data_IF_694248945286
#
_entry.id   IF_694248945286
#
_cell.length_a   1.000
_cell.length_b   1.000
_cell.length_c   1.000
_cell.angle_alpha   90.00
_cell.angle_beta   90.00
_cell.angle_gamma   90.00
#
_symmetry.space_group_name_H-M   'P 1'
#
loop_
_entity.id
_entity.type
_entity.pdbx_description
1 polymer ?
#
# COMPACT_ATOMS: atom_id res chain seq x y z
N UNK A 1 19.59 -1.43 13.27
CA UNK A 1 18.85 -0.67 11.88
C UNK A 1 18.29 0.14 12.47
N UNK A 2 18.52 1.23 11.41
CA UNK A 2 16.97 2.07 11.18
C UNK A 2 15.51 1.50 10.66
N UNK A 3 14.69 0.81 11.35
CA UNK A 3 13.96 0.58 10.55
C UNK A 3 12.79 1.29 10.25
N UNK A 4 12.89 2.50 9.91
CA UNK A 4 12.75 3.68 9.10
C UNK A 4 12.30 3.43 7.88
N UNK A 5 11.67 3.38 6.92
CA UNK A 5 11.30 3.69 5.84
C UNK A 5 11.70 4.78 5.20
N UNK A 6 12.23 4.62 3.61
CA UNK A 6 12.65 6.30 3.48
C UNK A 6 11.98 6.91 2.01
N UNK A 7 11.61 7.58 2.39
CA UNK A 7 11.15 8.49 0.85
C UNK A 7 12.18 8.54 -0.23
N UNK A 8 11.77 7.69 -1.36
CA UNK A 8 12.74 8.32 -2.40
C UNK A 8 12.48 8.82 -3.50
N UNK A 9 11.46 9.32 -3.87
CA UNK A 9 10.41 9.75 -4.50
C UNK A 9 9.09 10.59 -3.90
N UNK A 10 8.83 12.22 -4.25
CA UNK A 10 7.37 12.76 -3.86
C UNK A 10 7.66 13.89 -4.58
N UNK A 11 7.00 14.24 -5.89
CA UNK A 11 7.05 15.18 -6.54
C UNK A 11 6.44 16.16 -6.29
N UNK A 12 5.40 15.82 -5.54
CA UNK A 12 4.03 16.39 -5.20
C UNK A 12 2.77 16.68 -5.93
N UNK A 13 2.85 15.43 -7.59
CA UNK A 13 2.08 15.30 -7.91
C UNK A 13 1.17 13.45 -8.27
N UNK A 14 2.49 13.28 -9.34
CA UNK A 14 1.79 12.04 -10.08
C UNK A 14 2.31 10.74 -9.76
N UNK A 15 3.83 11.00 -8.70
CA UNK A 15 4.56 10.31 -8.10
C UNK A 15 4.93 10.09 -6.63
N UNK A 16 4.97 9.05 -6.23
CA UNK A 16 5.23 8.99 -4.81
C UNK A 16 5.72 7.45 -4.47
N UNK A 17 7.16 7.42 -4.28
CA UNK A 17 7.94 6.56 -3.65
C UNK A 17 8.82 6.29 -2.34
N UNK A 18 8.71 5.23 -1.96
CA UNK A 18 9.13 4.93 -0.35
C UNK A 18 10.08 3.15 -0.43
N UNK A 19 10.96 3.50 0.75
CA UNK A 19 11.68 2.17 1.08
C UNK A 19 10.63 1.09 1.65
N UNK A 20 10.14 -0.22 1.83
CA UNK A 20 9.34 -0.77 2.73
C UNK A 20 10.78 -2.01 2.77
N UNK A 21 10.57 -2.66 3.81
CA UNK A 21 11.08 -3.78 4.47
C UNK A 21 11.77 -4.15 3.82
N UNK A 22 13.00 -5.02 3.99
CA UNK A 22 13.76 -5.57 3.30
C UNK A 22 14.79 -4.91 2.00
N UNK A 23 14.13 -3.46 1.98
CA UNK A 23 14.92 -3.13 0.27
C UNK A 23 13.52 -3.12 -0.45
N UNK A 24 12.33 -3.56 0.01
CA UNK A 24 11.18 -3.81 -0.92
C UNK A 24 10.74 -1.95 -1.59
N UNK A 25 10.78 -1.53 -3.16
CA UNK A 25 10.51 -0.19 -3.11
C UNK A 25 8.65 -0.06 -3.32
N UNK A 26 8.39 0.75 -2.62
CA UNK A 26 6.66 0.92 -3.20
C UNK A 26 6.89 2.22 -4.35
N UNK A 27 6.30 2.25 -5.35
CA UNK A 27 5.61 3.07 -6.19
C UNK A 27 4.24 3.25 -6.23
N UNK A 28 3.61 4.49 -5.83
CA UNK A 28 2.25 4.71 -5.95
C UNK A 28 2.40 6.06 -6.96
N UNK A 29 1.49 5.53 -8.55
CA UNK A 29 1.27 6.40 -9.23
C UNK A 29 -0.12 6.93 -9.63
N UNK A 30 -0.32 8.29 -9.61
CA UNK A 30 -1.51 8.77 -10.20
C UNK A 30 -1.83 9.07 -11.67
N UNK A 31 -3.29 8.48 -11.91
CA UNK A 31 -3.40 9.09 -13.37
C UNK A 31 -4.95 9.14 -13.83
N UNK A 32 -4.82 10.04 -14.99
CA UNK A 32 -6.16 10.47 -15.70
C UNK A 32 -6.44 9.19 -16.39
N UNK A 33 -7.13 8.51 -16.15
CA UNK A 33 -7.85 7.16 -17.53
C UNK A 33 -9.45 7.76 -17.31
N UNK A 34 -10.10 7.96 -18.87
CA UNK A 34 -11.17 8.23 -19.04
C UNK A 34 -11.93 9.28 -18.16
N UNK A 35 -11.44 10.18 -17.27
CA UNK A 35 -12.00 11.09 -16.71
C UNK A 35 -12.01 11.17 -14.94
N UNK A 36 -11.51 9.76 -14.92
CA UNK A 36 -11.47 9.10 -13.29
C UNK A 36 -9.55 9.35 -12.92
N UNK A 37 -9.48 9.05 -11.74
CA UNK A 37 -8.61 9.07 -11.23
C UNK A 37 -7.96 7.72 -10.58
N UNK A 38 -7.09 7.41 -11.48
CA UNK A 38 -6.48 5.86 -11.24
C UNK A 38 -5.37 5.69 -10.43
N UNK A 39 -5.36 5.39 -9.35
CA UNK A 39 -4.13 4.82 -8.01
C UNK A 39 -3.96 3.55 -8.62
N UNK A 40 -2.11 3.75 -8.88
CA UNK A 40 -1.70 1.88 -9.19
C UNK A 40 -0.88 2.27 -8.35
N UNK A 41 -0.07 1.14 -7.51
CA UNK A 41 0.65 0.58 -6.67
C UNK A 41 1.21 -0.96 -6.89
N UNK A 42 2.92 -0.12 -7.21
CA UNK A 42 3.50 -1.23 -7.69
C UNK A 42 4.48 -1.46 -6.51
N UNK A 43 5.03 -2.96 -5.80
CA UNK A 43 6.08 -3.68 -4.84
C UNK A 43 7.05 -4.00 -5.62
N UNK A 44 8.67 -3.45 -5.77
CA UNK A 44 8.83 -4.11 -6.39
C UNK A 44 10.25 -3.98 -5.78
N UNK A 45 11.19 -5.21 -6.20
CA UNK A 45 12.79 -5.93 -5.23
C UNK A 45 12.01 -6.40 -4.09
N UNK A 46 11.26 -7.31 -4.25
CA UNK A 46 10.95 -8.64 -3.55
C UNK A 46 11.49 -9.45 -3.10
N UNK A 47 12.49 -10.11 -1.89
CA UNK A 47 13.41 -10.83 -1.82
C UNK A 47 13.12 -12.30 -2.71
N UNK A 48 13.51 -12.94 -3.46
CA UNK A 48 13.14 -14.42 -3.31
C UNK A 48 13.28 -15.19 -2.50
N UNK A 49 12.47 -15.19 -1.54
CA UNK A 49 12.08 -16.24 -0.82
C UNK A 49 11.21 -16.85 -1.05
N UNK A 50 11.39 -18.25 -1.17
CA UNK A 50 10.47 -19.57 -1.41
C UNK A 50 8.97 -19.59 -0.58
N UNK A 51 8.89 -18.30 0.27
CA UNK A 51 7.46 -18.25 0.92
C UNK A 51 6.66 -17.20 -0.15
N UNK A 52 5.95 -17.96 -0.99
CA UNK A 52 4.85 -17.61 -2.02
C UNK A 52 3.57 -16.69 -1.00
N UNK A 53 3.90 -17.32 0.49
CA UNK A 53 2.93 -16.59 1.85
C UNK A 53 3.20 -15.21 2.02
N UNK A 54 4.41 -14.41 1.34
CA UNK A 54 4.90 -13.45 1.40
C UNK A 54 3.84 -12.45 0.62
N UNK A 55 4.27 -12.91 -0.52
CA UNK A 55 3.57 -12.04 -1.76
C UNK A 55 2.25 -12.03 -1.83
N UNK A 56 1.36 -12.96 -1.17
CA UNK A 56 -0.01 -13.38 -1.23
C UNK A 56 -0.40 -12.36 0.01
N UNK A 57 0.54 -12.34 1.15
CA UNK A 57 -0.24 -11.18 2.40
C UNK A 57 0.31 -9.72 1.73
N UNK A 58 1.40 -9.63 1.08
CA UNK A 58 1.73 -8.17 1.19
C UNK A 58 0.44 -7.46 -0.33
N UNK A 59 -0.03 -8.57 -1.30
CA UNK A 59 -1.50 -8.36 -2.07
C UNK A 59 -2.85 -7.95 -1.36
N UNK A 60 -2.80 -8.85 -0.25
CA UNK A 60 -3.99 -8.68 0.65
C UNK A 60 -3.71 -7.24 1.33
N UNK A 61 -2.59 -7.02 1.86
CA UNK A 61 -2.37 -5.52 2.51
C UNK A 61 -2.78 -4.77 1.58
N UNK A 62 -2.04 -4.73 0.21
CA UNK A 62 -2.32 -3.49 -0.63
C UNK A 62 -3.45 -2.98 -0.97
N UNK A 63 -4.34 -4.17 -1.63
CA UNK A 63 -5.64 -4.56 -1.74
C UNK A 63 -6.53 -3.93 -1.01
N UNK A 64 -6.21 -4.04 0.33
CA UNK A 64 -7.49 -3.33 1.40
C UNK A 64 -7.11 -2.22 1.31
N UNK A 65 -5.64 -1.68 1.31
CA UNK A 65 -5.44 -0.20 1.67
C UNK A 65 -5.83 0.40 0.42
N UNK A 66 -5.70 -0.01 -0.60
CA UNK A 66 -6.72 0.69 -1.91
C UNK A 66 -8.10 0.41 -1.59
N UNK A 67 -8.73 -0.33 -1.27
CA UNK A 67 -9.99 0.08 -0.96
C UNK A 67 -10.84 1.18 0.25
N UNK A 68 -9.69 0.98 1.23
CA UNK A 68 -9.98 1.62 2.07
C UNK A 68 -9.74 3.20 1.83
N UNK A 69 -8.99 3.63 1.21
CA UNK A 69 -8.20 4.55 0.66
C UNK A 69 -9.88 5.21 -0.41
N UNK A 70 -10.23 4.23 -1.14
CA UNK A 70 -11.19 5.02 -2.02
C UNK A 70 -12.67 5.00 -0.96
N UNK A 71 -12.83 4.06 0.16
CA UNK A 71 -13.98 4.43 0.72
C UNK A 71 -13.72 5.76 1.69
N UNK A 72 -12.83 6.11 1.64
CA UNK A 72 -12.25 7.63 2.79
C UNK A 72 -12.58 8.45 1.72
N UNK A 73 -12.47 8.61 0.64
CA UNK A 73 -12.07 9.48 -0.56
C UNK A 73 -13.59 9.60 -0.88
N UNK A 74 -14.53 8.39 -1.56
CA UNK A 74 -15.56 8.39 -1.97
C UNK A 74 -16.72 8.73 -1.03
N UNK A 75 -16.34 8.41 -0.01
CA UNK A 75 -17.80 7.62 1.18
C UNK A 75 -17.40 8.63 3.08
N UNK A 76 -15.96 8.98 3.06
CA UNK A 76 -15.96 9.06 4.36
C UNK A 76 -15.60 7.95 5.29
N UNK A 77 -15.81 6.85 4.67
CA UNK A 77 -15.98 5.89 5.54
C UNK A 77 -14.52 5.09 5.49
N UNK A 78 -14.36 4.57 6.76
CA UNK A 78 -12.60 4.25 7.40
C UNK A 78 -13.20 2.50 7.81
N UNK A 79 -13.01 1.89 6.83
CA UNK A 79 -12.88 0.32 6.69
C UNK A 79 -11.81 -0.28 7.57
N UNK A 80 -11.11 0.27 8.61
CA UNK A 80 -9.86 0.00 9.36
C UNK A 80 -10.52 -0.65 10.47
N UNK A 81 -10.21 -1.93 10.79
CA UNK A 81 -10.76 -1.94 12.59
C UNK A 81 -10.28 -1.24 13.12
N UNK A 82 -10.88 -0.44 14.69
CA UNK A 82 -10.77 -0.03 15.12
C UNK A 82 -10.88 -0.25 16.82
N UNK A 83 -10.78 -1.63 16.59
CA UNK A 83 -11.33 -2.42 17.87
C UNK A 83 -10.40 -3.11 18.04
N UNK A 84 -8.95 -2.80 18.86
CA UNK A 84 -7.96 -3.87 19.07
C UNK A 84 -8.05 -5.35 19.60
N UNK A 85 -8.94 -5.64 20.03
CA UNK A 85 -9.38 -6.98 20.75
C UNK A 85 -10.01 -7.67 19.80
N UNK A 86 -10.22 -7.36 18.73
CA UNK A 86 -10.66 -8.37 17.12
C UNK A 86 -8.99 -8.45 16.73
N UNK A 87 -8.43 -9.62 16.23
CA UNK A 87 -7.71 -10.31 16.06
C UNK A 87 -7.91 -10.99 14.47
N UNK A 88 -7.25 -10.94 14.12
CA UNK A 88 -6.79 -11.51 12.42
C UNK A 88 -8.13 -11.00 11.27
N UNK A 89 -7.43 -10.03 11.89
CA UNK A 89 -7.92 -8.80 10.23
C UNK A 89 -6.94 -8.57 9.85
N UNK A 90 -7.08 -8.33 8.53
CA UNK A 90 -6.36 -7.76 7.40
C UNK A 90 -5.66 -6.18 7.88
N UNK A 91 -6.03 -5.32 8.72
CA UNK A 91 -5.74 -3.67 8.98
C UNK A 91 -5.41 -3.93 10.49
N UNK A 92 -4.64 -5.49 11.38
CA UNK A 92 -3.93 -5.30 12.54
C UNK A 92 -2.85 -4.63 13.30
#
# INVERSE_FOLDING_TARGET
MNDAGLIIEANGHERFAFSFTQNCLVTVTIRDEYGETVVELTQSNIPDDPKRVTYIDCLSGWTFYLANLKSVLEGGIDLRNKNADIRNVLNS
#
